data_IF_851074061641
#
_entry.id   IF_851074061641
#
_cell.length_a   1.000
_cell.length_b   1.000
_cell.length_c   1.000
_cell.angle_alpha   90.00
_cell.angle_beta   90.00
_cell.angle_gamma   90.00
#
_symmetry.space_group_name_H-M   'P 1'
#
loop_
_entity.id
_entity.type
_entity.pdbx_description
1 polymer ?
#
# COMPACT_ATOMS: atom_id res chain seq x y z
N UNK A 1 11.18 8.93 -0.18
CA UNK A 1 12.16 8.18 0.83
C UNK A 1 12.65 7.29 0.02
N UNK A 2 14.57 6.91 0.43
CA UNK A 2 14.84 5.92 -0.55
C UNK A 2 14.86 4.80 0.13
N UNK A 3 14.41 3.19 0.10
CA UNK A 3 15.08 2.33 0.79
C UNK A 3 16.52 2.23 1.07
N UNK A 4 17.68 2.28 0.82
CA UNK A 4 18.82 1.92 1.44
C UNK A 4 18.83 2.87 3.09
N UNK A 5 18.69 4.39 2.80
CA UNK A 5 18.43 5.37 3.92
C UNK A 5 17.49 4.39 4.82
N UNK A 6 15.84 4.20 4.71
CA UNK A 6 15.07 4.13 5.23
C UNK A 6 15.73 2.48 6.10
N UNK A 7 16.46 1.85 5.51
CA UNK A 7 17.09 0.68 6.18
C UNK A 7 18.16 0.72 7.36
N UNK A 8 19.06 1.86 7.15
CA UNK A 8 20.14 2.32 7.60
C UNK A 8 19.16 3.13 8.98
N UNK A 9 18.28 3.78 8.50
CA UNK A 9 17.37 4.49 9.77
C UNK A 9 16.77 3.35 11.22
N UNK A 10 16.48 2.44 10.59
CA UNK A 10 15.71 1.56 11.06
C UNK A 10 16.64 0.44 12.33
N UNK A 11 17.90 0.59 11.27
CA UNK A 11 19.29 -0.36 12.52
C UNK A 11 19.59 0.29 13.28
N UNK A 12 19.44 2.27 12.84
CA UNK A 12 19.50 3.27 14.15
C UNK A 12 18.22 3.11 15.15
N UNK A 13 17.14 2.82 15.01
CA UNK A 13 15.96 2.66 16.13
C UNK A 13 16.56 1.43 16.75
N UNK A 14 17.22 0.21 16.46
CA UNK A 14 16.89 -1.05 17.16
C UNK A 14 18.19 -0.86 17.68
N UNK A 15 19.31 -0.16 17.55
CA UNK A 15 20.52 0.08 18.46
C UNK A 15 19.92 1.29 19.58
N UNK A 16 18.76 1.98 19.32
CA UNK A 16 18.22 2.81 20.38
C UNK A 16 17.21 2.54 21.61
N UNK A 17 16.77 0.52 20.84
CA UNK A 17 15.78 0.38 21.73
C UNK A 17 14.48 0.56 21.62
N UNK A 18 14.35 1.17 20.32
CA UNK A 18 12.45 1.66 19.78
C UNK A 18 11.97 0.37 20.20
N UNK A 19 10.86 0.33 20.38
CA UNK A 19 9.83 -0.77 20.26
C UNK A 19 9.45 -1.26 19.47
N UNK A 20 9.35 -2.65 18.93
CA UNK A 20 9.68 -3.28 17.43
C UNK A 20 8.11 -2.38 16.51
N UNK A 21 7.10 -2.60 17.45
CA UNK A 21 5.42 -1.81 17.10
C UNK A 21 5.75 -0.92 16.19
N UNK A 22 6.59 0.26 17.37
CA UNK A 22 6.99 1.50 16.49
C UNK A 22 7.34 2.00 15.41
N UNK A 23 8.73 1.13 15.41
CA UNK A 23 9.83 0.78 14.45
C UNK A 23 8.66 0.56 12.98
N UNK A 24 8.30 -0.76 13.41
CA UNK A 24 6.96 -1.38 12.15
C UNK A 24 6.11 -0.38 11.93
N UNK A 25 5.39 0.30 12.60
CA UNK A 25 4.16 1.69 12.55
C UNK A 25 4.97 2.99 11.68
N UNK A 26 6.58 2.96 11.88
CA UNK A 26 6.90 4.04 11.00
C UNK A 26 7.43 3.76 9.59
N UNK A 27 7.41 2.69 9.66
CA UNK A 27 8.16 2.10 8.31
C UNK A 27 6.34 1.84 7.26
N UNK A 28 5.93 1.28 8.06
CA UNK A 28 4.02 1.27 7.43
C UNK A 28 3.69 3.02 6.76
N UNK A 29 3.75 3.94 8.24
CA UNK A 29 3.45 5.31 7.50
C UNK A 29 4.12 5.88 6.41
N UNK A 30 5.75 5.96 6.47
CA UNK A 30 6.64 6.59 5.84
C UNK A 30 6.18 5.87 4.11
N UNK A 31 5.97 4.34 3.78
CA UNK A 31 5.06 3.87 2.95
C UNK A 31 4.03 4.73 2.22
N UNK A 32 3.06 4.70 3.31
CA UNK A 32 1.81 4.82 2.76
C UNK A 32 2.27 6.52 2.86
N UNK A 33 2.77 7.17 3.20
CA UNK A 33 2.77 8.70 3.26
C UNK A 33 2.89 8.86 1.79
N UNK A 34 4.26 8.36 1.14
CA UNK A 34 4.57 8.51 -0.06
C UNK A 34 3.57 8.13 -1.27
N UNK A 35 2.78 7.01 -0.65
CA UNK A 35 2.10 6.48 -1.46
C UNK A 35 0.59 7.12 -2.01
N UNK A 36 0.33 8.38 -1.07
CA UNK A 36 -0.64 9.26 -0.85
C UNK A 36 -0.70 10.67 -1.07
N UNK A 37 0.91 11.30 -1.21
CA UNK A 37 1.52 12.01 -2.13
C UNK A 37 1.33 11.81 -3.49
N UNK A 38 1.66 10.71 -3.80
CA UNK A 38 1.39 10.57 -5.44
C UNK A 38 -0.47 10.47 -6.14
N UNK A 39 -1.08 9.67 -4.92
CA UNK A 39 -2.53 10.01 -5.55
C UNK A 39 -3.22 11.62 -5.21
N UNK A 40 -3.26 12.23 -4.37
CA UNK A 40 -3.39 13.48 -4.22
C UNK A 40 -2.80 14.36 -5.72
N UNK A 41 -1.64 13.86 -6.00
CA UNK A 41 -1.05 14.71 -7.40
C UNK A 41 -2.54 14.15 -8.81
N UNK A 42 -2.84 12.96 -9.10
CA UNK A 42 -3.69 12.66 -9.62
C UNK A 42 -5.67 12.92 -9.18
N UNK A 43 -5.88 13.12 -7.76
CA UNK A 43 -7.02 13.48 -7.53
C UNK A 43 -7.55 12.29 -6.68
N UNK A 44 -8.03 12.53 -5.53
CA UNK A 44 -8.85 11.21 -4.90
C UNK A 44 -10.00 11.47 -5.12
N UNK A 45 -10.56 9.67 -5.55
CA UNK A 45 -12.08 9.49 -5.47
C UNK A 45 -12.44 9.25 -4.26
N UNK A 46 -13.69 9.08 -3.52
CA UNK A 46 -13.36 8.37 -2.20
C UNK A 46 -13.76 6.43 -2.44
N UNK A 47 -14.03 6.24 -3.53
CA UNK A 47 -13.81 4.79 -3.24
C UNK A 47 -12.41 4.26 -4.20
N UNK A 48 -11.74 3.73 -3.09
CA UNK A 48 -9.89 3.36 -3.49
C UNK A 48 -9.84 1.65 -3.20
N UNK A 49 -9.82 1.19 -4.21
CA UNK A 49 -8.90 0.02 -4.21
C UNK A 49 -7.91 -0.17 -3.92
N UNK A 50 -7.55 -1.60 -3.09
CA UNK A 50 -5.91 -1.67 -3.27
C UNK A 50 -5.77 -3.21 -3.36
N UNK A 51 -4.64 -3.16 -4.20
CA UNK A 51 -4.37 -4.55 -4.95
C UNK A 51 -2.91 -4.84 -4.65
N UNK A 52 -2.42 -5.97 -5.51
CA UNK A 52 -0.85 -6.19 -4.54
C UNK A 52 -1.06 -7.23 -3.18
N UNK A 53 -0.14 -8.20 -3.39
CA UNK A 53 0.30 -8.75 -1.95
C UNK A 53 0.29 -8.25 -0.93
N UNK A 54 1.01 -7.30 -0.79
CA UNK A 54 0.90 -5.73 0.46
C UNK A 54 -0.38 -5.76 0.92
N UNK A 55 -1.63 -5.75 0.51
CA UNK A 55 -3.27 -5.79 0.47
C UNK A 55 -3.35 -6.51 1.40
N UNK A 56 -2.79 -8.11 1.84
CA UNK A 56 -2.91 -8.60 3.07
C UNK A 56 -1.92 -8.46 4.14
N UNK A 57 -1.44 -7.35 4.43
CA UNK A 57 -1.14 -6.68 5.67
C UNK A 57 -1.47 -5.59 6.32
N UNK A 58 -2.61 -5.68 7.28
CA UNK A 58 -3.20 -4.93 8.32
C UNK A 58 -3.01 -3.31 8.75
N UNK A 59 -1.89 -3.75 9.03
CA UNK A 59 -1.04 -2.75 9.76
C UNK A 59 -0.74 -1.81 8.25
N UNK A 60 -0.40 -1.97 7.32
CA UNK A 60 -0.06 -1.32 5.96
C UNK A 60 -1.59 -0.40 5.61
N UNK A 61 -2.57 -1.61 5.58
CA UNK A 61 -4.22 -1.31 5.27
C UNK A 61 -4.96 0.10 6.05
N UNK A 62 -4.26 0.12 7.04
CA UNK A 62 -4.60 0.65 8.52
C UNK A 62 -3.99 2.14 8.02
N UNK A 63 -2.46 1.82 8.23
CA UNK A 63 -1.38 3.07 7.63
C UNK A 63 -2.45 3.93 6.60
N UNK A 64 -2.36 3.12 5.68
CA UNK A 64 -3.42 3.85 3.92
C UNK A 64 -4.30 4.34 4.45
N UNK A 65 -5.43 3.59 4.77
CA UNK A 65 -6.53 4.65 5.34
C UNK A 65 -6.33 5.57 6.07
N UNK A 66 -5.64 5.80 7.25
CA UNK A 66 -5.20 7.31 8.34
C UNK A 66 -4.44 8.48 7.29
N UNK A 67 -4.04 7.88 6.13
CA UNK A 67 -3.42 8.65 5.47
C UNK A 67 -3.92 9.74 4.66
N UNK A 68 -4.77 8.55 3.86
CA UNK A 68 -5.93 8.80 3.01
C UNK A 68 -7.13 9.54 3.44
N UNK A 69 -7.42 9.37 4.75
CA UNK A 69 -8.56 9.92 5.46
C UNK A 69 -9.34 9.64 4.78
N UNK A 70 -9.82 7.75 4.58
CA UNK A 70 -10.82 7.04 4.31
C UNK A 70 -11.40 6.35 5.21
N UNK A 71 -12.57 6.15 5.09
CA UNK A 71 -13.38 5.13 6.24
C UNK A 71 -13.68 4.02 5.85
N UNK A 72 -12.88 3.31 4.46
CA UNK A 72 -13.17 1.99 3.27
C UNK A 72 -12.08 1.70 2.45
N UNK A 73 -11.44 0.98 2.40
CA UNK A 73 -10.80 0.46 1.60
C UNK A 73 -10.89 -0.73 0.47
N UNK A 74 -11.15 -0.48 -0.36
CA UNK A 74 -11.89 -2.35 -0.88
C UNK A 74 -10.47 -2.98 -1.35
N UNK A 75 -10.69 -3.89 -0.60
CA UNK A 75 -9.57 -5.57 -1.13
C UNK A 75 -10.33 -6.33 -0.99
N UNK A 76 -10.51 -7.07 -2.50
CA UNK A 76 -10.40 -8.35 -2.97
C UNK A 76 -9.55 -9.67 -1.73
N UNK A 77 -10.26 -10.62 -1.95
CA UNK A 77 -9.69 -11.96 -1.38
C UNK A 77 -8.49 -12.29 -2.01
N UNK A 78 -8.09 -12.07 -3.11
CA UNK A 78 -7.00 -12.46 -3.38
C UNK A 78 -6.30 -11.23 -4.29
N UNK A 79 -6.04 -10.25 -3.61
CA UNK A 79 -5.55 -8.98 -4.17
C UNK A 79 -4.47 -9.59 -5.61
N UNK A 80 -3.20 -9.70 -4.87
CA UNK A 80 -2.30 -10.23 -5.79
C UNK A 80 -2.54 -10.76 -7.49
N UNK A 81 -3.81 -11.20 -7.39
CA UNK A 81 -4.29 -11.39 -8.52
C UNK A 81 -5.20 -10.56 -10.06
N UNK A 82 -5.31 -9.40 -8.96
CA UNK A 82 -6.16 -8.43 -9.97
C UNK A 82 -5.22 -8.14 -11.19
N UNK A 83 -3.77 -8.28 -11.49
CA UNK A 83 -2.95 -7.40 -12.59
C UNK A 83 -3.30 -9.25 -13.70
N UNK A 84 -3.45 -10.44 -13.21
CA UNK A 84 -3.55 -11.14 -13.70
C UNK A 84 -5.00 -11.75 -14.52
N UNK A 85 -6.28 -11.00 -13.17
CA UNK A 85 -7.56 -10.92 -14.17
C UNK A 85 -8.05 -10.05 -15.32
N UNK A 86 -7.27 -8.86 -14.74
CA UNK A 86 -7.16 -7.38 -15.70
C UNK A 86 -6.49 -7.95 -17.14
N UNK A 87 -5.61 -8.95 -17.15
CA UNK A 87 -5.34 -9.82 -18.85
C UNK A 87 -5.91 -10.21 -19.45
N UNK A 88 -6.79 -11.04 -18.16
CA UNK A 88 -7.52 -12.32 -18.81
C UNK A 88 -8.48 -11.39 -19.36
N UNK A 89 -9.47 -10.95 -18.90
CA UNK A 89 -10.57 -9.61 -18.80
C UNK A 89 -10.20 -8.77 -20.60
N UNK A 90 -8.90 -8.48 -20.76
CA UNK A 90 -8.71 -7.68 -22.11
C UNK A 90 -8.44 -9.11 -23.13
N UNK A 91 -8.10 -10.10 -23.28
CA UNK A 91 -8.43 -11.22 -24.12
C UNK A 91 -9.14 -11.30 -24.54
N UNK A 92 -10.30 -11.75 -23.09
CA UNK A 92 -11.78 -11.90 -23.73
C UNK A 92 -12.73 -10.94 -24.54
N UNK A 93 -12.17 -9.67 -24.34
CA UNK A 93 -13.00 -8.98 -24.82
C UNK A 93 -12.36 -8.57 -26.55
N UNK A 94 -11.13 -8.93 -26.86
CA UNK A 94 -10.84 -9.16 -27.93
C UNK A 94 -11.12 -9.96 -28.61
N UNK A 95 -11.10 -11.24 -28.07
CA UNK A 95 -11.60 -12.55 -28.29
C UNK A 95 -12.93 -12.45 -29.11
N UNK A 96 -14.02 -11.91 -28.44
CA UNK A 96 -15.65 -11.16 -28.73
C UNK A 96 -15.77 -10.05 -29.48
N UNK A 97 -14.84 -9.93 -30.62
CA UNK A 97 -15.01 -8.73 -31.44
C UNK A 97 -14.49 -9.86 -33.24
#
# INVERSE_FOLDING_TARGET
QCAIFAESEVVGLIHAKTEKQDISKAIHDAMASRIVSMIRRVGLNEDVAMLGGVAYNPGFVEAMKRELKVEKLYIPDAPEFGAAIGAAVVVAQETQK
#
